data_IF_905390717317
#
_entry.id   IF_905390717317
#
_cell.length_a   1.000
_cell.length_b   1.000
_cell.length_c   1.000
_cell.angle_alpha   90.00
_cell.angle_beta   90.00
_cell.angle_gamma   90.00
#
_symmetry.space_group_name_H-M   'P 1'
#
loop_
_entity.id
_entity.type
_entity.pdbx_description
1 polymer ?
#
# COMPACT_ATOMS: atom_id res chain seq x y z
N UNK A 1 -37.41 -35.32 5.54
CA UNK A 1 -36.05 -33.98 5.83
C UNK A 1 -35.04 -34.89 5.29
N UNK A 2 -34.66 -34.67 3.87
CA UNK A 2 -33.15 -35.45 3.63
C UNK A 2 -31.94 -34.97 4.07
N UNK A 3 -31.89 -36.18 5.00
CA UNK A 3 -30.42 -36.57 6.01
C UNK A 3 -29.20 -35.60 4.74
N UNK A 4 -28.32 -34.53 5.11
CA UNK A 4 -27.40 -34.20 4.15
C UNK A 4 -26.21 -35.50 4.23
N UNK A 5 -26.70 -36.60 3.52
CA UNK A 5 -25.08 -37.37 3.08
C UNK A 5 -23.90 -36.60 2.91
N UNK A 6 -22.74 -36.88 3.26
CA UNK A 6 -21.36 -36.41 2.95
C UNK A 6 -21.10 -34.80 4.10
N UNK A 7 -21.92 -34.84 5.21
CA UNK A 7 -21.52 -33.50 5.61
C UNK A 7 -20.09 -32.66 5.76
N UNK A 8 -19.07 -34.09 5.95
CA UNK A 8 -17.63 -33.60 6.16
C UNK A 8 -17.30 -32.59 4.63
N UNK A 9 -17.98 -33.37 3.43
CA UNK A 9 -17.69 -32.77 1.87
C UNK A 9 -18.08 -30.91 1.99
N UNK A 10 -19.53 -30.78 3.17
CA UNK A 10 -19.92 -29.42 3.19
C UNK A 10 -19.19 -28.86 4.15
N UNK A 11 -18.87 -29.43 5.32
CA UNK A 11 -17.66 -28.74 6.00
C UNK A 11 -16.27 -28.33 5.22
N UNK A 12 -15.30 -28.87 4.35
CA UNK A 12 -14.29 -28.43 3.72
C UNK A 12 -14.82 -27.70 2.60
N UNK A 13 -16.25 -27.63 1.97
CA UNK A 13 -16.38 -26.59 1.10
C UNK A 13 -16.79 -25.44 1.47
N UNK A 14 -17.36 -25.13 3.26
CA UNK A 14 -17.43 -24.00 3.75
C UNK A 14 -15.87 -23.48 4.23
N UNK A 15 -15.12 -24.32 4.66
CA UNK A 15 -14.00 -23.39 4.82
C UNK A 15 -12.92 -23.18 3.48
N UNK A 16 -13.16 -23.41 2.33
CA UNK A 16 -12.47 -23.32 0.95
C UNK A 16 -13.02 -22.30 0.83
N UNK A 17 -14.26 -21.66 1.03
CA UNK A 17 -15.02 -20.46 0.45
C UNK A 17 -14.87 -19.51 0.99
N UNK A 18 -14.56 -19.93 2.60
CA UNK A 18 -14.45 -18.99 3.89
C UNK A 18 -13.04 -18.44 3.26
N UNK A 19 -11.61 -18.95 3.16
CA UNK A 19 -10.74 -19.06 3.05
C UNK A 19 -10.01 -18.07 1.78
N UNK A 20 -10.75 -17.98 0.73
CA UNK A 20 -10.78 -17.03 -0.38
C UNK A 20 -11.19 -15.98 -0.20
N UNK A 21 -12.77 -15.57 1.06
CA UNK A 21 -13.06 -14.38 1.19
C UNK A 21 -11.87 -13.34 2.12
N UNK A 22 -11.03 -13.79 2.69
CA UNK A 22 -9.98 -13.48 3.17
C UNK A 22 -8.70 -12.89 2.45
N UNK A 23 -8.58 -13.43 1.37
CA UNK A 23 -7.51 -13.13 0.11
C UNK A 23 -7.49 -11.71 -0.04
N UNK A 24 -8.73 -11.07 -0.22
CA UNK A 24 -8.97 -9.89 -1.09
C UNK A 24 -8.43 -8.34 -0.47
N UNK A 25 -8.36 -8.75 1.28
CA UNK A 25 -7.35 -7.55 2.11
C UNK A 25 -6.15 -7.11 2.04
N UNK A 26 -5.70 -7.14 0.43
CA UNK A 26 -4.79 -6.44 0.53
C UNK A 26 -4.88 -4.79 -0.14
N UNK A 27 -4.57 -4.35 0.84
CA UNK A 27 -4.56 -2.54 -0.02
C UNK A 27 -3.28 -2.64 -0.28
N UNK A 28 -3.55 -2.94 -1.83
CA UNK A 28 -2.50 -1.95 -2.73
C UNK A 28 -2.32 -0.82 -2.19
N UNK A 29 -0.99 -0.44 -1.46
CA UNK A 29 -0.79 1.32 -1.59
C UNK A 29 -0.79 1.30 -3.14
N UNK A 30 -1.48 1.84 -3.44
CA UNK A 30 -1.75 2.43 -4.71
C UNK A 30 -0.26 3.86 -4.14
N UNK A 31 1.25 3.44 -4.69
CA UNK A 31 1.83 4.20 -5.32
C UNK A 31 1.37 4.27 -7.21
N UNK A 32 -0.02 5.19 -7.26
CA UNK A 32 0.04 5.73 -8.11
C UNK A 32 0.72 6.79 -8.01
N UNK A 33 2.14 6.70 -8.72
CA UNK A 33 3.07 7.50 -9.18
C UNK A 33 2.20 8.22 -10.55
N UNK A 34 1.39 9.02 -10.37
CA UNK A 34 0.81 9.83 -11.47
C UNK A 34 2.21 9.75 -12.14
N UNK A 35 2.99 9.01 -13.49
CA UNK A 35 3.46 9.58 -14.32
C UNK A 35 2.67 11.08 -15.17
N UNK A 36 3.05 11.88 -14.10
CA UNK A 36 2.78 13.50 -15.01
C UNK A 36 4.39 13.42 -14.96
N UNK A 37 4.71 13.72 -16.16
CA UNK A 37 5.33 14.03 -17.11
C UNK A 37 5.79 16.02 -16.69
N UNK A 38 6.12 16.03 -15.34
CA UNK A 38 6.76 17.53 -15.03
C UNK A 38 7.83 17.36 -14.61
N UNK A 39 9.03 17.89 -15.39
CA UNK A 39 9.97 18.83 -15.11
C UNK A 39 10.33 18.61 -13.79
N UNK A 40 11.63 17.59 -13.38
CA UNK A 40 12.12 17.20 -12.18
C UNK A 40 11.75 18.24 -11.79
N UNK A 41 10.96 18.39 -10.97
CA UNK A 41 10.55 19.27 -9.63
C UNK A 41 11.93 18.98 -8.98
N UNK A 42 12.76 19.91 -8.17
CA UNK A 42 13.75 19.60 -7.12
C UNK A 42 12.74 19.24 -5.99
N UNK A 43 13.22 17.77 -4.95
CA UNK A 43 12.64 17.16 -4.32
C UNK A 43 12.08 18.11 -2.95
N UNK A 44 11.05 18.17 -2.97
CA UNK A 44 10.44 19.01 -1.55
C UNK A 44 11.48 18.71 -0.57
N UNK A 45 11.93 19.81 0.04
CA UNK A 45 12.66 20.07 1.41
C UNK A 45 12.24 19.03 2.63
N UNK A 46 10.77 18.56 2.61
CA UNK A 46 10.75 17.95 3.87
C UNK A 46 10.76 16.08 2.95
N UNK A 47 10.77 16.25 1.91
CA UNK A 47 10.97 14.90 1.54
C UNK A 47 13.00 14.69 1.68
N UNK A 48 13.73 15.76 0.97
CA UNK A 48 14.83 15.93 1.26
C UNK A 48 15.79 15.64 2.63
N UNK A 49 15.06 16.11 3.38
CA UNK A 49 15.31 16.03 5.04
C UNK A 49 14.93 14.22 5.71
N UNK A 50 14.28 13.45 4.93
CA UNK A 50 13.53 12.33 5.28
C UNK A 50 15.06 11.36 4.71
N UNK A 51 15.04 11.00 3.54
CA UNK A 51 16.22 10.55 2.95
C UNK A 51 17.26 11.06 3.59
N UNK A 52 17.80 11.92 4.05
CA UNK A 52 19.24 12.77 4.63
C UNK A 52 19.58 12.26 5.75
N UNK A 53 18.48 11.83 6.48
CA UNK A 53 18.22 11.73 8.37
C UNK A 53 18.54 12.97 9.16
N UNK A 54 18.63 14.15 7.99
CA UNK A 54 18.65 15.53 9.36
C UNK A 54 17.71 15.79 9.80
N UNK A 55 17.72 16.61 11.04
CA UNK A 55 17.16 17.23 11.99
C UNK A 55 16.21 18.53 11.35
N UNK A 56 16.81 18.72 10.56
CA UNK A 56 16.33 20.15 9.65
C UNK A 56 15.79 20.05 7.90
N UNK A 57 14.85 20.71 7.70
CA UNK A 57 15.02 20.93 5.93
C UNK A 57 15.57 22.34 5.47
N UNK A 58 15.92 22.87 6.61
CA UNK A 58 16.20 24.62 6.24
C UNK A 58 17.59 24.40 5.06
N UNK A 59 18.15 23.37 5.11
CA UNK A 59 19.27 23.37 3.71
C UNK A 59 18.64 23.26 2.33
N UNK A 60 17.68 22.22 2.61
CA UNK A 60 16.81 22.23 1.09
C UNK A 60 15.61 23.17 0.76
N UNK A 61 15.34 23.94 1.36
CA UNK A 61 14.40 25.08 1.23
C UNK A 61 14.90 25.84 0.53
N UNK A 62 14.04 26.71 -0.30
CA UNK A 62 14.43 27.59 -2.15
C UNK A 62 15.07 28.48 -1.41
N UNK A 63 15.85 29.32 -1.85
CA UNK A 63 16.74 30.47 -1.52
C UNK A 63 17.78 30.11 -0.47
N UNK A 64 18.70 29.22 0.12
CA UNK A 64 19.60 28.96 1.05
C UNK A 64 20.51 28.42 0.83
N UNK A 65 20.88 28.16 -0.71
CA UNK A 65 22.06 28.14 -0.90
C UNK A 65 22.28 29.40 -2.31
N UNK A 66 22.22 30.50 -1.95
CA UNK A 66 22.65 32.09 -2.24
C UNK A 66 24.01 32.37 -1.89
#
# INVERSE_FOLDING_TARGET
MKQIQNSRFYAILLIAIFSISLSGCAVGIGTRSSRSSYKSKPLPPGQAKKITGEKSAKRYAPGQNK
#
